data_IF_595563032571
#
_entry.id   IF_595563032571
#
_cell.length_a   1.000
_cell.length_b   1.000
_cell.length_c   1.000
_cell.angle_alpha   90.00
_cell.angle_beta   90.00
_cell.angle_gamma   90.00
#
_symmetry.space_group_name_H-M   'P 1'
#
loop_
_entity.id
_entity.type
_entity.pdbx_description
1 polymer ?
#
# COMPACT_ATOMS: atom_id res chain seq x y z
N UNK A 1 -12.37 -29.15 -40.91
CA UNK A 1 -12.12 -29.23 -39.75
C UNK A 1 -10.42 -29.20 -39.23
N UNK A 2 -10.74 -28.02 -38.14
CA UNK A 2 -9.32 -27.45 -37.82
C UNK A 2 -8.59 -27.89 -36.60
N UNK A 3 -7.62 -28.51 -36.87
CA UNK A 3 -6.61 -29.05 -35.59
C UNK A 3 -6.10 -27.81 -35.28
N UNK A 4 -6.50 -26.91 -34.43
CA UNK A 4 -6.08 -26.29 -33.56
C UNK A 4 -4.83 -27.03 -32.74
N UNK A 5 -3.63 -26.59 -32.52
CA UNK A 5 -2.12 -26.85 -31.97
C UNK A 5 -2.44 -26.84 -30.45
N UNK A 6 -2.32 -27.95 -29.88
CA UNK A 6 -2.21 -28.20 -28.36
C UNK A 6 -1.31 -26.88 -27.57
N UNK A 7 -0.27 -26.33 -28.22
CA UNK A 7 -0.09 -25.10 -27.53
C UNK A 7 -1.13 -23.94 -27.65
N UNK A 8 -1.67 -23.77 -28.40
CA UNK A 8 -2.36 -22.70 -28.71
C UNK A 8 -3.66 -23.12 -27.69
N UNK A 9 -3.97 -24.01 -27.39
CA UNK A 9 -5.22 -24.31 -26.50
C UNK A 9 -4.43 -24.06 -25.16
N UNK A 10 -3.33 -24.58 -24.68
CA UNK A 10 -2.63 -24.44 -23.18
C UNK A 10 -2.73 -23.12 -22.70
N UNK A 11 -2.18 -22.13 -23.70
CA UNK A 11 -1.77 -20.83 -23.92
C UNK A 11 -3.32 -19.66 -23.55
N UNK A 12 -4.22 -20.21 -24.17
CA UNK A 12 -5.24 -19.34 -24.02
C UNK A 12 -6.09 -19.93 -22.46
N UNK A 13 -5.55 -21.40 -22.28
CA UNK A 13 -6.22 -21.93 -20.83
C UNK A 13 -5.57 -20.61 -19.40
N UNK A 14 -3.88 -20.56 -19.84
CA UNK A 14 -3.40 -20.16 -19.42
C UNK A 14 -3.43 -18.47 -18.50
N UNK A 15 -3.66 -18.09 -19.73
CA UNK A 15 -4.43 -16.48 -20.29
C UNK A 15 -5.46 -16.32 -19.34
N UNK A 16 -6.38 -17.39 -19.45
CA UNK A 16 -7.76 -17.61 -18.85
C UNK A 16 -7.75 -17.78 -17.57
N UNK A 17 -6.98 -18.56 -16.89
CA UNK A 17 -6.85 -18.78 -14.98
C UNK A 17 -6.18 -17.84 -14.69
N UNK A 18 -4.98 -16.73 -15.47
CA UNK A 18 -4.58 -15.39 -14.69
C UNK A 18 -5.54 -14.19 -14.77
N UNK A 19 -6.15 -14.29 -15.60
CA UNK A 19 -7.53 -13.06 -15.51
C UNK A 19 -8.34 -13.56 -14.25
N UNK A 20 -9.21 -14.67 -14.61
CA UNK A 20 -9.81 -14.99 -12.98
C UNK A 20 -9.00 -15.34 -12.03
N UNK A 21 -8.03 -15.33 -11.49
CA UNK A 21 -7.66 -15.23 -10.15
C UNK A 21 -7.03 -13.83 -9.87
N UNK A 22 -7.01 -12.99 -10.81
CA UNK A 22 -7.10 -11.22 -10.93
C UNK A 22 -8.53 -10.58 -10.57
N UNK A 23 -9.42 -11.03 -11.04
CA UNK A 23 -10.97 -10.82 -10.79
C UNK A 23 -11.57 -11.42 -9.41
N UNK A 24 -11.07 -12.48 -9.10
CA UNK A 24 -10.91 -13.40 -7.42
C UNK A 24 -10.45 -12.38 -6.47
N UNK A 25 -9.65 -11.18 -6.41
CA UNK A 25 -8.98 -10.54 -5.79
C UNK A 25 -9.93 -9.82 -4.34
N UNK A 26 -9.45 -10.45 -3.29
CA UNK A 26 -9.76 -9.98 -1.84
C UNK A 26 -11.03 -9.44 -1.77
N UNK A 27 -11.91 -10.23 -1.72
CA UNK A 27 -13.05 -10.59 -0.69
C UNK A 27 -12.28 -10.50 0.78
N UNK A 28 -12.09 -10.25 1.31
CA UNK A 28 -11.69 -10.25 2.69
C UNK A 28 -13.07 -9.95 3.47
N UNK A 29 -13.53 -11.35 4.08
CA UNK A 29 -14.87 -11.36 4.59
C UNK A 29 -15.05 -10.45 5.30
N UNK A 30 -15.77 -9.51 5.35
CA UNK A 30 -16.27 -8.24 6.09
C UNK A 30 -17.15 -8.76 7.77
N UNK A 31 -15.59 -8.89 8.76
CA UNK A 31 -16.38 -9.45 9.68
C UNK A 31 -17.68 -8.66 9.98
N UNK A 32 -18.43 -9.05 10.09
CA UNK A 32 -19.71 -8.93 10.95
C UNK A 32 -19.56 -8.26 11.89
N UNK A 33 -19.22 -7.08 12.75
CA UNK A 33 -19.77 -6.32 13.69
C UNK A 33 -20.41 -7.27 15.08
N UNK A 34 -20.02 -7.95 15.33
CA UNK A 34 -20.97 -8.85 16.30
C UNK A 34 -21.26 -8.01 17.15
N UNK A 35 -22.69 -8.11 18.08
CA UNK A 35 -23.54 -7.12 18.78
C UNK A 35 -22.85 -7.37 20.09
N UNK A 36 -22.33 -6.12 20.59
CA UNK A 36 -21.78 -6.21 22.03
C UNK A 36 -23.34 -6.32 22.44
N UNK A 37 -23.04 -7.13 23.65
CA UNK A 37 -24.29 -7.20 24.49
C UNK A 37 -24.12 -6.23 25.54
N UNK A 38 -25.26 -5.22 25.85
CA UNK A 38 -25.31 -4.42 26.87
C UNK A 38 -24.97 -4.64 28.49
N UNK A 39 -24.08 -5.22 28.58
CA UNK A 39 -23.47 -5.39 30.26
C UNK A 39 -23.37 -4.01 30.25
N UNK A 40 -23.94 -3.48 30.87
CA UNK A 40 -24.45 -2.37 31.80
C UNK A 40 -24.47 -3.36 33.14
N UNK A 41 -23.27 -3.49 33.94
CA UNK A 41 -23.46 -3.96 35.21
C UNK A 41 -21.86 -3.68 36.08
N UNK A 42 -22.41 -2.26 36.76
CA UNK A 42 -21.54 -1.98 37.75
C UNK A 42 -20.08 -1.78 37.83
N UNK A 43 -19.60 -1.16 37.73
CA UNK A 43 -17.96 -0.92 38.21
C UNK A 43 -17.60 -0.15 39.36
N UNK A 44 -17.11 -0.73 40.60
CA UNK A 44 -17.09 0.57 41.36
C UNK A 44 -16.57 1.90 41.10
N UNK A 45 -16.58 3.23 41.84
CA UNK A 45 -15.01 3.78 41.19
C UNK A 45 -13.63 3.65 41.30
N UNK A 46 -13.52 3.62 40.44
CA UNK A 46 -11.91 3.56 40.61
C UNK A 46 -11.84 4.63 40.57
N UNK A 47 -10.95 5.23 41.79
CA UNK A 47 -10.23 6.52 41.39
C UNK A 47 -9.31 7.01 40.68
N UNK A 48 -9.12 7.28 39.66
CA UNK A 48 -8.33 7.75 38.40
C UNK A 48 -6.88 8.64 39.29
N UNK A 49 -6.05 7.52 38.89
CA UNK A 49 -4.81 8.01 39.36
C UNK A 49 -4.53 9.41 38.96
N UNK A 50 -3.90 10.58 39.20
CA UNK A 50 -3.79 11.59 38.92
C UNK A 50 -2.70 11.51 37.89
N UNK A 51 -3.15 11.91 36.35
CA UNK A 51 -1.74 11.86 34.86
C UNK A 51 -0.72 12.03 35.85
N UNK A 52 0.47 11.09 35.46
CA UNK A 52 1.62 10.77 34.96
C UNK A 52 1.81 11.92 34.26
N UNK A 53 3.08 12.57 34.01
CA UNK A 53 3.65 13.30 32.94
C UNK A 53 3.77 12.67 32.12
N UNK A 54 3.13 12.92 30.94
CA UNK A 54 2.96 11.89 29.72
C UNK A 54 4.31 12.06 28.99
N UNK A 55 5.17 11.22 29.83
CA UNK A 55 6.57 11.10 28.76
C UNK A 55 6.68 10.03 27.34
N UNK A 56 7.29 11.11 26.31
CA UNK A 56 7.28 10.87 25.19
C UNK A 56 8.80 9.67 25.32
N UNK A 57 7.66 8.29 24.77
CA UNK A 57 8.69 7.44 24.46
C UNK A 57 10.01 7.16 23.27
N UNK A 58 10.84 7.59 23.80
CA UNK A 58 11.95 7.82 22.89
C UNK A 58 12.15 7.04 21.66
N UNK A 59 11.84 5.50 21.78
CA UNK A 59 12.22 4.24 20.84
C UNK A 59 10.99 4.14 20.33
N UNK A 60 10.05 4.80 20.53
CA UNK A 60 8.55 5.15 19.66
C UNK A 60 8.83 5.98 18.43
N UNK A 61 9.15 7.23 19.24
CA UNK A 61 9.73 8.69 18.36
C UNK A 61 10.33 8.49 17.43
N UNK A 62 11.74 7.74 17.43
CA UNK A 62 12.82 7.11 16.57
C UNK A 62 12.17 6.53 15.36
N UNK A 63 11.10 5.54 15.45
CA UNK A 63 10.47 4.66 15.04
C UNK A 63 9.49 5.45 13.93
N UNK A 64 8.90 6.59 14.48
CA UNK A 64 8.11 7.63 13.38
C UNK A 64 9.02 8.14 12.24
N UNK A 65 10.01 8.78 13.15
CA UNK A 65 11.01 9.56 12.47
C UNK A 65 11.70 8.86 11.43
N UNK A 66 12.24 7.63 11.06
CA UNK A 66 12.40 6.86 10.25
C UNK A 66 11.75 6.59 9.43
N UNK A 67 10.19 6.48 9.45
CA UNK A 67 9.21 5.93 8.49
C UNK A 67 9.37 7.72 7.90
N UNK A 68 9.08 8.56 7.83
CA UNK A 68 8.75 10.14 7.36
C UNK A 68 9.60 9.90 6.26
N UNK A 69 10.71 9.63 5.85
CA UNK A 69 11.62 9.77 4.66
C UNK A 69 11.34 8.69 3.47
N UNK A 70 10.45 7.49 4.42
CA UNK A 70 9.81 6.89 3.49
C UNK A 70 8.68 7.11 2.82
N UNK A 71 8.15 7.89 3.24
CA UNK A 71 7.01 8.57 2.88
C UNK A 71 7.27 9.86 1.91
N UNK A 72 8.15 9.97 2.04
CA UNK A 72 8.37 11.61 1.07
C UNK A 72 8.99 11.06 -0.31
N UNK A 73 9.67 10.05 0.37
CA UNK A 73 10.52 9.25 -0.97
C UNK A 73 8.99 8.62 -2.12
N UNK A 74 7.96 8.10 -1.77
CA UNK A 74 6.71 7.79 -1.79
C UNK A 74 6.14 9.02 -3.20
N UNK A 75 5.85 10.18 -2.15
CA UNK A 75 5.29 11.16 -3.13
C UNK A 75 6.24 11.41 -4.02
N UNK A 76 7.72 11.54 -3.56
CA UNK A 76 8.51 12.16 -5.07
C UNK A 76 8.49 11.19 -6.20
N UNK A 77 8.45 9.37 -5.99
CA UNK A 77 8.21 8.75 -6.95
C UNK A 77 6.60 8.95 -8.03
N UNK A 78 5.87 9.13 -7.22
CA UNK A 78 4.60 9.55 -7.94
C UNK A 78 4.82 10.51 -8.86
N UNK A 79 5.06 11.89 -8.22
CA UNK A 79 5.50 13.12 -8.93
C UNK A 79 6.43 12.73 -10.45
N UNK A 80 7.29 11.99 -9.96
CA UNK A 80 8.32 11.93 -10.66
C UNK A 80 7.28 10.71 -12.29
N UNK A 81 6.72 9.85 -11.72
CA UNK A 81 5.44 9.23 -12.91
C UNK A 81 4.56 10.26 -13.19
N UNK A 82 4.09 10.80 -12.68
CA UNK A 82 2.90 11.78 -13.25
C UNK A 82 3.99 12.60 -14.43
N UNK A 83 4.73 13.29 -13.95
CA UNK A 83 5.77 14.31 -14.68
C UNK A 83 6.02 13.57 -15.95
N UNK A 84 6.40 12.48 -16.19
CA UNK A 84 6.79 11.13 -17.28
C UNK A 84 5.22 11.21 -18.08
N UNK A 85 4.29 10.66 -17.55
CA UNK A 85 3.04 10.43 -17.98
C UNK A 85 2.44 11.72 -19.01
N UNK A 86 2.74 12.67 -17.67
CA UNK A 86 2.05 14.26 -18.86
C UNK A 86 2.87 14.41 -19.65
N UNK A 87 4.28 14.09 -20.35
CA UNK A 87 5.50 14.48 -20.72
C UNK A 87 4.93 13.57 -21.95
N UNK A 88 4.13 12.39 -22.21
CA UNK A 88 4.05 11.71 -23.55
C UNK A 88 2.57 12.06 -23.56
N UNK A 89 1.96 12.19 -22.77
CA UNK A 89 0.27 12.65 -23.12
C UNK A 89 0.38 14.17 -23.44
N UNK A 90 1.11 14.69 -23.20
CA UNK A 90 0.99 16.71 -23.87
C UNK A 90 1.64 16.16 -25.54
N UNK A 91 2.42 15.16 -25.51
CA UNK A 91 3.09 14.90 -26.88
C UNK A 91 1.89 14.48 -27.67
N UNK A 92 1.08 13.40 -27.89
CA UNK A 92 0.04 12.80 -28.16
C UNK A 92 -1.20 13.44 -28.41
N UNK A 93 -1.27 14.51 -27.05
CA UNK A 93 -2.45 15.82 -27.32
C UNK A 93 -2.01 16.99 -28.42
N UNK A 94 -0.70 17.64 -28.47
CA UNK A 94 -0.21 18.02 -29.52
C UNK A 94 -0.42 17.28 -30.76
N UNK A 95 -0.06 16.16 -31.04
CA UNK A 95 -0.14 15.90 -32.44
C UNK A 95 -1.65 15.74 -32.63
N UNK A 96 -2.98 15.16 -31.45
CA UNK A 96 -4.39 15.40 -31.71
C UNK A 96 -4.37 16.23 -32.77
N UNK A 97 -4.22 17.64 -31.80
CA UNK A 97 -4.53 19.05 -32.21
C UNK A 97 -4.38 19.91 -33.62
N UNK A 98 -2.86 19.04 -33.86
CA UNK A 98 -2.60 19.34 -35.59
C UNK A 98 -3.18 18.69 -36.80
N UNK A 99 -3.59 17.51 -35.89
CA UNK A 99 -4.23 16.40 -36.95
C UNK A 99 -5.70 16.94 -37.26
N UNK A 100 -5.89 18.24 -36.22
CA UNK A 100 -7.58 18.59 -36.35
C UNK A 100 -8.79 17.49 -35.85
N UNK A 101 -7.93 16.38 -35.24
CA UNK A 101 -8.97 15.39 -35.17
C UNK A 101 -9.73 15.45 -33.80
N UNK A 102 -11.11 16.71 -33.75
CA UNK A 102 -11.80 16.82 -32.91
C UNK A 102 -11.57 16.76 -31.68
N UNK A 103 -12.35 16.48 -30.47
CA UNK A 103 -11.90 15.82 -28.96
C UNK A 103 -10.51 15.51 -28.53
N UNK A 104 -9.49 16.32 -28.15
CA UNK A 104 -8.34 15.76 -28.10
C UNK A 104 -8.54 15.85 -26.87
N UNK A 105 -7.92 14.88 -25.83
CA UNK A 105 -7.59 14.82 -24.58
C UNK A 105 -7.06 15.81 -24.12
N UNK A 106 -7.39 16.97 -23.12
CA UNK A 106 -6.41 17.56 -22.22
C UNK A 106 -5.30 16.85 -20.90
N UNK A 107 -4.34 17.03 -21.71
CA UNK A 107 -3.51 16.48 -20.06
C UNK A 107 -3.56 17.29 -18.73
N UNK A 108 -3.72 16.52 -17.71
CA UNK A 108 -3.85 17.04 -16.13
C UNK A 108 -2.38 17.64 -15.91
N UNK A 109 -2.04 18.60 -15.07
CA UNK A 109 -0.98 19.13 -14.71
C UNK A 109 -0.81 18.18 -13.34
N UNK A 110 0.78 18.13 -13.41
CA UNK A 110 0.86 17.06 -11.68
C UNK A 110 1.08 18.46 -10.64
N UNK A 111 0.52 17.99 -9.65
CA UNK A 111 0.29 18.95 -8.23
C UNK A 111 1.16 19.25 -7.62
N UNK A 112 2.47 18.23 -7.77
CA UNK A 112 3.66 18.34 -7.03
C UNK A 112 3.64 16.48 -5.79
N UNK A 113 4.50 17.28 -5.26
CA UNK A 113 4.81 16.01 -4.47
C UNK A 113 4.28 16.67 -2.66
N UNK A 114 2.89 16.22 -2.58
CA UNK A 114 2.14 16.66 -1.61
C UNK A 114 2.84 16.20 -0.08
N UNK A 115 3.74 16.91 0.71
CA UNK A 115 4.68 16.40 1.34
C UNK A 115 3.51 16.76 3.04
N UNK A 116 2.87 17.55 2.82
CA UNK A 116 1.45 17.91 4.52
C UNK A 116 1.22 16.48 4.47
N UNK A 117 1.03 15.30 3.73
CA UNK A 117 0.38 14.18 4.26
C UNK A 117 1.47 13.59 4.70
N UNK A 118 2.85 13.18 4.46
CA UNK A 118 3.71 12.89 5.13
C UNK A 118 4.03 13.35 6.52
N UNK A 119 3.80 14.88 7.11
CA UNK A 119 4.42 15.57 8.17
C UNK A 119 2.38 15.33 9.02
N UNK A 120 1.93 15.28 8.35
CA UNK A 120 0.33 14.71 9.09
C UNK A 120 0.66 13.57 10.09
N UNK A 121 0.96 12.26 9.36
CA UNK A 121 0.90 11.24 9.60
C UNK A 121 2.28 10.93 10.66
N UNK A 122 3.04 11.76 10.49
CA UNK A 122 4.35 11.59 11.60
C UNK A 122 4.14 12.72 12.92
N UNK A 123 3.47 13.17 12.62
CA UNK A 123 2.47 14.02 14.07
C UNK A 123 1.89 13.06 14.31
N UNK A 124 0.86 12.56 13.98
CA UNK A 124 -0.05 11.41 14.28
C UNK A 124 0.52 10.47 14.80
N UNK A 125 1.70 9.79 14.46
CA UNK A 125 2.80 8.63 15.09
C UNK A 125 3.19 9.51 16.50
N UNK A 126 3.65 10.37 16.00
CA UNK A 126 4.35 11.20 17.55
C UNK A 126 3.40 11.11 18.54
N UNK A 127 2.07 11.69 18.44
CA UNK A 127 1.01 11.79 19.46
C UNK A 127 0.58 10.68 20.19
N UNK A 128 0.51 9.23 19.04
CA UNK A 128 0.52 7.88 19.54
C UNK A 128 1.00 7.67 20.65
N UNK A 129 2.79 8.25 20.19
CA UNK A 129 3.80 7.64 20.97
C UNK A 129 3.35 8.39 22.55
N UNK A 130 2.94 9.44 22.87
CA UNK A 130 2.41 9.57 23.78
C UNK A 130 1.72 9.17 24.78
N UNK A 131 0.95 8.32 24.06
CA UNK A 131 -0.02 7.67 24.77
C UNK A 131 0.06 6.39 25.34
N UNK A 132 1.11 5.58 24.63
CA UNK A 132 1.70 4.50 24.77
C UNK A 132 1.92 4.10 25.68
N UNK A 133 1.25 3.61 27.09
CA UNK A 133 1.26 2.97 28.15
C UNK A 133 2.37 1.86 27.45
N UNK A 134 3.68 1.71 28.15
CA UNK A 134 4.61 0.72 28.31
C UNK A 134 4.10 -0.68 28.26
N UNK A 135 3.64 -1.63 27.17
CA UNK A 135 2.73 -2.73 27.99
C UNK A 135 3.95 -3.84 29.07
N UNK A 136 2.79 -4.14 29.80
CA UNK A 136 4.21 -5.13 31.11
C UNK A 136 4.83 -5.81 30.66
N UNK A 137 5.92 -6.27 30.84
CA UNK A 137 7.13 -6.69 30.14
C UNK A 137 6.60 -8.57 29.81
N UNK A 138 5.81 -8.90 30.65
CA UNK A 138 5.29 -10.32 31.19
C UNK A 138 4.27 -10.84 29.72
N UNK A 139 3.97 -10.35 28.94
CA UNK A 139 2.62 -10.57 27.89
C UNK A 139 3.59 -11.11 26.10
N UNK A 140 4.48 -12.31 26.84
CA UNK A 140 5.00 -13.02 25.78
C UNK A 140 3.50 -13.68 25.37
N UNK A 141 2.84 -13.26 24.92
CA UNK A 141 1.91 -14.87 23.62
C UNK A 141 3.03 -15.41 23.14
N UNK A 142 2.79 -16.37 22.90
CA UNK A 142 3.85 -17.32 21.92
C UNK A 142 3.73 -17.46 20.65
N UNK A 143 4.94 -17.02 20.08
CA UNK A 143 4.31 -16.78 18.50
C UNK A 143 4.39 -17.85 17.83
N UNK A 144 3.26 -18.20 17.47
CA UNK A 144 2.69 -19.33 16.64
C UNK A 144 3.90 -19.14 14.91
N UNK A 145 4.84 -20.02 15.24
CA UNK A 145 5.52 -20.06 13.93
C UNK A 145 4.84 -19.96 12.64
N UNK A 146 4.50 -18.91 12.35
CA UNK A 146 4.17 -19.28 10.63
C UNK A 146 5.12 -20.49 9.95
N UNK A 147 4.50 -21.69 9.38
CA UNK A 147 5.29 -22.19 8.19
C UNK A 147 6.35 -21.26 7.60
N UNK A 148 7.30 -21.43 7.33
CA UNK A 148 8.04 -20.98 6.30
C UNK A 148 7.90 -21.66 5.18
N UNK A 149 7.42 -20.46 4.55
CA UNK A 149 7.25 -20.46 3.26
C UNK A 149 8.43 -21.10 2.13
N UNK A 150 8.59 -21.84 1.61
CA UNK A 150 9.75 -22.35 0.63
C UNK A 150 10.23 -20.54 -0.34
N UNK A 151 11.32 -21.02 -0.03
CA UNK A 151 12.41 -19.47 -1.15
C UNK A 151 12.12 -19.47 -2.64
N UNK A 152 10.86 -18.66 -2.95
CA UNK A 152 10.76 -18.74 -4.44
C UNK A 152 12.40 -18.76 -5.01
N UNK A 153 12.66 -19.67 -5.71
CA UNK A 153 14.21 -19.95 -6.91
C UNK A 153 14.39 -18.78 -7.76
N UNK A 154 15.13 -17.87 -7.36
CA UNK A 154 15.51 -17.23 -8.40
C UNK A 154 15.79 -17.61 -9.40
N UNK A 155 14.79 -17.40 -10.86
CA UNK A 155 14.87 -17.46 -11.91
C UNK A 155 15.74 -16.63 -12.31
N UNK A 156 17.24 -16.91 -13.04
CA UNK A 156 17.96 -16.19 -14.10
C UNK A 156 17.23 -15.70 -15.26
N UNK A 157 17.45 -14.12 -15.14
CA UNK A 157 16.84 -13.64 -16.37
C UNK A 157 17.92 -13.48 -17.39
N UNK A 158 17.29 -14.25 -18.51
CA UNK A 158 17.98 -14.39 -19.71
C UNK A 158 17.82 -13.42 -20.59
N UNK A 159 19.57 -12.86 -20.94
CA UNK A 159 19.36 -11.12 -21.29
C UNK A 159 19.37 -11.93 -23.35
N UNK A 160 18.62 -11.35 -23.68
CA UNK A 160 18.68 -11.42 -24.99
C UNK A 160 19.26 -9.89 -25.43
N UNK A 161 20.26 -10.46 -26.08
CA UNK A 161 21.20 -9.53 -26.85
C UNK A 161 20.54 -9.68 -28.26
N UNK A 162 20.00 -8.17 -28.67
CA UNK A 162 20.05 -7.76 -29.97
C UNK A 162 21.24 -6.89 -30.74
N UNK A 163 21.75 -8.20 -31.36
CA UNK A 163 22.67 -7.53 -32.51
C UNK A 163 21.88 -6.73 -33.62
N UNK A 164 22.76 -5.35 -33.72
CA UNK A 164 22.70 -4.33 -35.11
C UNK A 164 23.96 -4.57 -35.08
#
# INVERSE_FOLDING_TARGET
>A
MSRLSFTTRFGIFLLATTLLTSLTGCQVPFLKPEQLPAFVSKLPFITKPAPTPTTLDTTCAARCDAMRPHCEQRQHLRETECKQHFKSTSADHTACVTDHRGHCLQPVACLGADLSLCNTQHQECLNACRHSTPAPANSVLPVREAPTAPEPASSPMQQATAAH
#
